data_IF_486327081322
#
_entry.id   IF_486327081322
#
_cell.length_a   1.000
_cell.length_b   1.000
_cell.length_c   1.000
_cell.angle_alpha   90.00
_cell.angle_beta   90.00
_cell.angle_gamma   90.00
#
_symmetry.space_group_name_H-M   'P 1'
#
loop_
_entity.id
_entity.type
_entity.pdbx_description
1 polymer ?
#
# COMPACT_ATOMS: atom_id res chain seq x y z
N UNK A 1 -11.48 -27.83 1.32
CA UNK A 1 -9.70 -27.14 0.67
C UNK A 1 -8.94 -27.01 1.49
N UNK A 2 -7.61 -27.15 2.19
CA UNK A 2 -6.82 -27.09 2.38
C UNK A 2 -6.51 -25.20 2.21
N UNK A 3 -6.35 -24.24 2.74
CA UNK A 3 -5.79 -22.87 2.93
C UNK A 3 -4.48 -23.10 2.46
N UNK A 4 -3.74 -22.67 1.57
CA UNK A 4 -2.21 -22.11 2.09
C UNK A 4 -2.20 -21.46 2.60
N UNK A 5 -1.17 -21.70 3.92
CA UNK A 5 -1.50 -20.86 4.66
C UNK A 5 0.01 -19.76 4.53
N UNK A 6 -0.32 -18.15 4.18
CA UNK A 6 0.73 -17.26 3.84
C UNK A 6 1.85 -17.36 4.53
N UNK A 7 3.28 -17.45 4.31
CA UNK A 7 4.30 -17.45 5.13
C UNK A 7 4.91 -15.85 4.99
N UNK A 8 4.83 -15.63 5.64
CA UNK A 8 5.50 -13.78 5.85
C UNK A 8 7.22 -14.06 5.79
N UNK A 9 7.68 -12.68 5.92
CA UNK A 9 8.92 -12.58 5.37
C UNK A 9 9.69 -12.71 6.82
N UNK A 10 8.93 -12.25 8.20
CA UNK A 10 9.82 -12.93 9.15
C UNK A 10 9.69 -14.09 9.44
N UNK A 11 8.91 -14.30 9.27
CA UNK A 11 8.83 -16.56 9.40
C UNK A 11 9.93 -16.76 8.26
N UNK A 12 10.08 -16.39 7.23
CA UNK A 12 10.99 -16.77 6.56
C UNK A 12 12.49 -16.19 6.95
N UNK A 13 12.80 -15.08 7.52
CA UNK A 13 14.12 -14.63 8.48
C UNK A 13 14.26 -15.19 9.10
N UNK A 14 13.47 -15.90 10.32
CA UNK A 14 13.54 -16.55 11.78
C UNK A 14 14.15 -17.82 11.42
N UNK A 15 13.00 -19.00 10.31
CA UNK A 15 13.62 -20.06 10.26
C UNK A 15 15.65 -19.92 8.94
N UNK A 16 15.34 -18.94 8.37
CA UNK A 16 16.85 -18.98 7.64
C UNK A 16 18.17 -18.17 8.86
N UNK A 17 17.81 -17.16 9.77
CA UNK A 17 18.48 -17.15 11.13
C UNK A 17 18.62 -18.73 11.53
N UNK A 18 17.74 -19.17 12.53
CA UNK A 18 18.31 -19.93 13.05
C UNK A 18 18.89 -21.58 12.08
N UNK A 19 18.19 -21.82 10.70
CA UNK A 19 19.30 -22.46 9.83
C UNK A 19 21.04 -22.51 9.90
N UNK A 20 21.11 -21.22 9.62
CA UNK A 20 22.40 -20.24 9.34
C UNK A 20 23.25 -20.31 10.33
N UNK A 21 22.91 -20.44 12.21
CA UNK A 21 23.30 -19.87 12.95
C UNK A 21 24.38 -21.26 13.17
N UNK A 22 25.87 -20.73 13.83
CA UNK A 22 26.45 -21.61 14.04
C UNK A 22 26.87 -21.83 15.43
N UNK A 23 26.04 -21.44 16.05
CA UNK A 23 25.85 -21.89 17.81
C UNK A 23 24.80 -22.55 18.19
N UNK A 24 24.38 -23.07 17.40
CA UNK A 24 23.17 -24.33 17.55
C UNK A 24 23.48 -25.77 16.73
N UNK A 25 24.40 -26.57 17.68
CA UNK A 25 24.11 -28.14 18.12
C UNK A 25 25.06 -28.07 16.75
N UNK A 26 26.24 -29.15 17.21
CA UNK A 26 27.72 -29.67 16.45
C UNK A 26 27.31 -30.50 15.43
N UNK A 27 26.85 -30.63 14.13
CA UNK A 27 26.67 -30.89 13.24
C UNK A 27 25.84 -29.88 12.30
N UNK A 28 25.99 -30.08 11.03
CA UNK A 28 25.15 -29.67 9.99
C UNK A 28 23.45 -29.87 9.80
N UNK A 29 22.92 -28.60 9.66
CA UNK A 29 21.21 -28.73 9.83
C UNK A 29 20.74 -29.46 8.77
N UNK A 30 19.66 -29.81 8.66
CA UNK A 30 19.22 -30.79 7.34
C UNK A 30 18.03 -30.05 7.45
N UNK A 31 17.13 -30.01 5.87
CA UNK A 31 15.90 -29.89 5.65
C UNK A 31 14.68 -29.88 6.77
N UNK A 32 14.73 -31.39 6.84
CA UNK A 32 14.46 -32.06 8.44
C UNK A 32 13.91 -31.44 9.57
N UNK A 33 15.03 -31.48 9.91
CA UNK A 33 15.20 -30.25 11.07
C UNK A 33 14.56 -28.95 11.06
N UNK A 34 15.29 -28.15 9.62
CA UNK A 34 14.06 -27.13 9.21
C UNK A 34 12.88 -27.14 9.39
N UNK A 35 12.39 -28.28 9.01
CA UNK A 35 10.50 -28.60 9.20
C UNK A 35 10.40 -28.78 10.29
N UNK A 36 10.81 -29.60 11.34
CA UNK A 36 10.55 -30.22 12.39
C UNK A 36 10.54 -28.86 13.85
N UNK A 37 12.02 -27.63 13.37
CA UNK A 37 11.84 -26.28 14.31
C UNK A 37 10.57 -25.42 13.68
N UNK A 38 10.06 -25.75 12.66
CA UNK A 38 9.18 -25.14 12.00
C UNK A 38 7.48 -25.23 12.25
N UNK A 39 7.25 -27.07 12.79
CA UNK A 39 6.58 -27.02 13.35
C UNK A 39 6.41 -26.89 14.99
N UNK A 40 7.47 -27.06 15.56
CA UNK A 40 7.47 -26.10 17.14
C UNK A 40 7.27 -25.18 17.03
N UNK A 41 7.59 -23.83 16.02
CA UNK A 41 7.84 -22.61 16.79
C UNK A 41 6.17 -21.87 15.84
N UNK A 42 5.51 -22.36 14.84
CA UNK A 42 4.28 -22.02 14.01
C UNK A 42 3.41 -22.69 13.92
N UNK A 43 3.22 -24.07 14.42
CA UNK A 43 2.47 -24.76 14.52
C UNK A 43 1.46 -25.78 13.62
N UNK A 44 2.54 -25.88 12.11
CA UNK A 44 2.15 -26.49 11.41
C UNK A 44 3.19 -26.99 10.24
N UNK A 45 3.23 -27.96 9.67
CA UNK A 45 4.62 -28.81 9.25
C UNK A 45 4.82 -27.97 7.97
N UNK A 46 6.34 -27.73 7.35
CA UNK A 46 6.75 -27.16 6.27
C UNK A 46 6.95 -28.38 5.20
N UNK A 47 6.70 -28.04 4.02
CA UNK A 47 7.82 -29.07 2.84
C UNK A 47 8.17 -29.17 2.39
N UNK A 48 9.51 -29.80 2.08
CA UNK A 48 10.84 -30.19 1.81
C UNK A 48 11.10 -28.88 0.77
N UNK A 49 10.39 -28.80 -0.43
CA UNK A 49 9.86 -27.75 -1.31
C UNK A 49 9.78 -26.58 -0.90
N UNK A 50 9.04 -26.05 0.15
CA UNK A 50 9.03 -24.39 0.59
C UNK A 50 10.01 -24.62 1.69
N UNK A 51 10.71 -25.50 2.29
CA UNK A 51 11.58 -25.39 3.02
C UNK A 51 13.44 -24.93 1.91
N UNK A 52 13.29 -25.55 1.03
CA UNK A 52 14.49 -25.14 0.06
C UNK A 52 14.52 -24.12 -0.53
N UNK A 53 13.04 -23.67 -0.89
CA UNK A 53 12.72 -22.32 -1.53
C UNK A 53 12.95 -21.01 -0.42
N UNK A 54 12.83 -21.14 0.79
CA UNK A 54 13.18 -20.65 1.74
C UNK A 54 14.83 -20.25 2.31
N UNK A 55 15.46 -21.17 2.04
CA UNK A 55 16.81 -21.22 2.41
C UNK A 55 17.82 -20.73 0.56
N UNK A 56 16.68 -20.89 0.03
CA UNK A 56 17.27 -20.56 -1.32
C UNK A 56 18.12 -18.96 -1.50
N UNK A 57 18.96 -18.26 -2.30
CA UNK A 57 19.50 -17.16 -1.99
C UNK A 57 18.50 -15.79 -2.47
N UNK A 58 17.13 -16.50 -2.86
CA UNK A 58 15.92 -15.51 -2.98
C UNK A 58 15.92 -14.70 -1.77
N UNK A 59 16.50 -15.44 -1.00
CA UNK A 59 15.89 -14.85 0.52
C UNK A 59 17.07 -14.21 1.62
N UNK A 60 18.64 -14.55 0.90
CA UNK A 60 19.35 -13.89 1.20
C UNK A 60 19.11 -12.73 1.66
N UNK A 61 18.86 -11.57 1.04
CA UNK A 61 18.08 -10.29 1.20
C UNK A 61 17.90 -9.98 2.45
N UNK A 62 17.04 -10.91 2.99
CA UNK A 62 16.53 -10.98 4.43
C UNK A 62 17.26 -10.95 5.36
N UNK A 63 18.76 -11.96 5.31
CA UNK A 63 19.11 -11.67 6.53
C UNK A 63 20.16 -10.68 6.83
N UNK A 64 20.46 -9.46 6.05
CA UNK A 64 21.39 -8.81 6.01
C UNK A 64 20.36 -6.94 6.56
N UNK A 65 18.94 -7.18 6.38
CA UNK A 65 17.30 -6.47 7.07
C UNK A 65 17.93 -6.15 8.31
N UNK A 66 19.12 -5.35 8.34
CA UNK A 66 19.19 -4.51 9.90
C UNK A 66 17.68 -3.94 10.11
N UNK A 67 17.89 -3.92 11.58
CA UNK A 67 16.60 -3.24 12.36
C UNK A 67 16.29 -2.00 12.28
N UNK A 68 15.99 -1.18 10.64
CA UNK A 68 15.40 -0.04 10.40
C UNK A 68 13.88 -0.01 10.53
N UNK A 69 13.17 0.49 11.26
CA UNK A 69 11.86 0.69 11.82
C UNK A 69 11.10 0.49 10.16
N UNK A 70 11.38 1.13 9.21
CA UNK A 70 10.90 1.47 7.96
C UNK A 70 10.76 0.16 6.95
N UNK A 71 11.97 -0.71 7.58
CA UNK A 71 11.76 -2.10 6.97
C UNK A 71 11.20 -3.30 7.72
N UNK A 72 11.04 -3.04 9.49
CA UNK A 72 9.79 -3.87 9.80
C UNK A 72 8.44 -3.96 9.40
N UNK A 73 7.72 -2.40 8.98
CA UNK A 73 6.96 -2.62 8.32
C UNK A 73 6.37 -3.43 6.75
N UNK A 74 7.38 -3.60 5.72
CA UNK A 74 7.72 -4.28 4.93
C UNK A 74 7.74 -5.51 5.15
N UNK A 75 8.34 -6.28 6.46
CA UNK A 75 7.62 -7.50 7.23
C UNK A 75 6.24 -7.81 7.07
N UNK A 76 5.62 -7.38 7.40
CA UNK A 76 4.34 -7.38 7.68
C UNK A 76 3.42 -7.42 6.19
N UNK A 77 4.07 -6.30 5.13
CA UNK A 77 3.18 -6.15 4.57
C UNK A 77 3.35 -7.28 3.69
N UNK A 78 1.90 -8.13 3.40
CA UNK A 78 1.33 -9.03 2.37
C UNK A 78 1.83 -7.75 1.40
N UNK A 79 2.37 -8.39 0.01
CA UNK A 79 3.08 -8.31 -0.97
C UNK A 79 1.68 -7.24 -1.84
N UNK A 80 1.58 -5.67 -1.75
CA UNK A 80 0.42 -5.24 -1.94
C UNK A 80 0.32 -4.94 -3.76
N UNK A 81 -0.12 -6.37 -4.64
CA UNK A 81 -0.35 -6.76 -5.74
C UNK A 81 -1.07 -5.65 -6.34
N UNK A 82 -0.26 -4.88 -7.66
CA UNK A 82 -1.86 -4.17 -8.12
C UNK A 82 -2.64 -4.75 -8.03
N UNK A 83 -4.43 -4.10 -8.96
CA UNK A 83 -4.78 -4.77 -9.21
C UNK A 83 -5.45 -5.24 -10.69
N UNK A 84 -6.27 -5.85 -10.44
CA UNK A 84 -6.26 -7.03 -12.37
C UNK A 84 -6.44 -6.08 -13.18
N UNK A 85 -7.44 -4.77 -12.61
CA UNK A 85 -7.86 -3.83 -13.56
C UNK A 85 -7.48 -2.52 -12.69
N UNK A 86 -6.60 -1.86 -13.06
CA UNK A 86 -6.08 -0.57 -12.62
C UNK A 86 -6.89 0.18 -12.31
N UNK A 87 -7.18 0.90 -13.99
CA UNK A 87 -8.46 2.03 -14.08
C UNK A 87 -9.39 2.21 -14.02
N UNK A 88 -9.94 0.71 -13.95
CA UNK A 88 -11.56 0.45 -12.92
C UNK A 88 -11.82 0.55 -11.50
N UNK A 89 -10.76 0.27 -11.01
CA UNK A 89 -10.87 -0.43 -9.92
C UNK A 89 -9.99 1.38 -8.73
N UNK A 90 -9.71 2.43 -9.61
CA UNK A 90 -9.03 3.54 -9.28
C UNK A 90 -10.65 4.42 -9.80
N UNK A 91 -11.37 4.22 -10.66
CA UNK A 91 -12.78 5.09 -10.37
C UNK A 91 -13.63 4.39 -9.52
N UNK A 92 -13.38 3.24 -9.83
CA UNK A 92 -14.26 2.45 -8.48
C UNK A 92 -14.06 3.14 -6.93
N UNK A 93 -12.40 3.32 -6.94
CA UNK A 93 -12.03 3.96 -4.97
C UNK A 93 -12.26 5.31 -5.01
N UNK A 94 -12.28 6.29 -5.94
CA UNK A 94 -12.97 7.27 -5.77
C UNK A 94 -14.46 7.59 -5.84
N UNK A 95 -15.46 6.76 -6.50
CA UNK A 95 -16.60 6.83 -6.52
C UNK A 95 -17.15 6.52 -4.90
N UNK A 96 -16.59 5.04 -4.58
CA UNK A 96 -16.35 4.77 -2.85
C UNK A 96 -16.15 5.49 -1.58
N UNK A 97 -15.29 6.15 -2.03
CA UNK A 97 -14.36 7.40 -1.24
C UNK A 97 -15.76 8.58 -1.21
N UNK A 98 -16.52 9.23 -2.13
CA UNK A 98 -17.45 9.84 -2.30
C UNK A 98 -18.88 9.41 -1.77
N UNK A 99 -19.00 8.69 -1.91
CA UNK A 99 -20.12 8.09 -1.94
C UNK A 99 -20.31 8.02 0.13
N UNK A 100 -18.83 7.40 0.83
CA UNK A 100 -18.97 7.56 2.26
C UNK A 100 -18.66 8.14 3.05
N UNK A 101 -17.59 9.02 2.45
CA UNK A 101 -17.10 10.67 3.03
C UNK A 101 -17.02 12.19 2.73
N UNK A 102 -17.76 12.34 1.55
CA UNK A 102 -18.30 12.96 0.80
C UNK A 102 -19.98 13.51 1.19
N UNK A 103 -20.20 12.55 0.63
CA UNK A 103 -22.10 12.47 0.52
C UNK A 103 -22.37 11.92 1.70
N UNK A 104 -22.02 11.36 2.46
CA UNK A 104 -22.19 10.33 3.57
C UNK A 104 -23.08 9.30 3.72
N UNK A 105 -23.41 8.92 2.78
CA UNK A 105 -24.67 7.52 2.29
C UNK A 105 -24.30 6.35 2.99
N UNK A 106 -23.00 6.48 4.28
CA UNK A 106 -22.98 5.28 4.46
C UNK A 106 -22.10 4.45 3.78
N UNK A 107 -21.75 3.29 4.67
CA UNK A 107 -20.96 2.11 4.29
C UNK A 107 -21.62 1.61 2.52
N UNK A 108 -20.29 1.21 1.63
CA UNK A 108 -20.23 0.48 0.64
C UNK A 108 -20.59 -0.38 0.99
N UNK A 109 -21.96 -1.30 0.14
CA UNK A 109 -21.83 -2.75 0.25
C UNK A 109 -21.75 -3.43 -0.76
N UNK A 110 -21.57 -4.89 -0.74
CA UNK A 110 -20.95 -5.85 -2.21
C UNK A 110 -21.81 -5.79 -3.03
N UNK A 111 -22.91 -5.18 -3.15
CA UNK A 111 -24.07 -5.61 -4.12
C UNK A 111 -23.69 -4.13 -4.34
N UNK A 112 -23.75 -3.09 -4.19
CA UNK A 112 -23.51 -1.53 -4.47
C UNK A 112 -21.70 -1.30 -5.24
N UNK A 113 -21.23 -2.16 -5.16
CA UNK A 113 -19.90 -2.24 -5.62
C UNK A 113 -19.97 -2.94 -6.85
N UNK A 114 -20.23 -4.23 -6.88
CA UNK A 114 -20.70 -5.03 -8.10
C UNK A 114 -21.67 -4.44 -9.21
N UNK A 115 -22.65 -3.30 -8.87
CA UNK A 115 -23.35 -2.72 -9.33
C UNK A 115 -22.74 -1.71 -10.53
N UNK A 116 -22.08 -0.91 -9.29
CA UNK A 116 -21.25 0.02 -9.81
C UNK A 116 -19.98 -0.21 -11.04
N UNK A 117 -19.07 -1.28 -10.59
CA UNK A 117 -17.99 -1.92 -11.15
C UNK A 117 -18.71 -2.66 -12.12
N UNK A 118 -19.90 -2.93 -12.74
CA UNK A 118 -20.44 -3.45 -14.34
C UNK A 118 -20.89 -2.14 -14.90
N UNK A 119 -21.34 -1.45 -14.50
CA UNK A 119 -21.35 -0.01 -14.69
C UNK A 119 -20.19 0.69 -15.18
N UNK A 120 -19.12 0.68 -15.01
CA UNK A 120 -17.96 1.48 -15.12
C UNK A 120 -17.29 0.61 -16.28
N UNK A 121 -17.16 -0.93 -15.96
CA UNK A 121 -16.76 -2.30 -17.08
C UNK A 121 -17.47 -1.76 -18.16
N UNK A 122 -18.77 -1.34 -18.89
CA UNK A 122 -19.07 -1.15 -19.60
C UNK A 122 -19.04 0.20 -20.23
N UNK A 123 -18.66 1.73 -19.58
CA UNK A 123 -18.58 2.74 -19.92
C UNK A 123 -16.77 3.13 -20.23
N UNK A 124 -15.94 2.29 -19.62
CA UNK A 124 -14.45 2.23 -20.16
C UNK A 124 -14.41 1.56 -21.01
N UNK A 125 -13.60 2.62 -22.15
CA UNK A 125 -13.28 2.05 -23.19
C UNK A 125 -12.01 0.82 -23.15
N UNK A 126 -11.13 0.84 -22.55
CA UNK A 126 -10.24 -0.23 -22.17
C UNK A 126 -10.72 -1.22 -21.63
N UNK A 127 -11.80 -1.88 -21.75
CA UNK A 127 -12.67 -3.12 -20.85
C UNK A 127 -13.28 -3.24 -22.62
N UNK A 128 -13.83 -2.31 -23.33
CA UNK A 128 -14.70 -2.98 -24.60
C UNK A 128 -14.10 -3.94 -25.10
N UNK A 129 -15.19 -5.05 -25.43
CA UNK A 129 -15.11 -6.52 -25.98
C UNK A 129 -14.49 -7.19 -24.92
N UNK A 130 -13.75 -7.50 -23.70
CA UNK A 130 -13.16 -8.26 -23.10
C UNK A 130 -14.29 -8.63 -21.90
N UNK A 131 -14.57 -10.01 -21.75
CA UNK A 131 -15.68 -10.62 -20.83
C UNK A 131 -16.17 -9.65 -19.53
N UNK A 132 -17.34 -9.70 -19.29
CA UNK A 132 -17.47 -9.61 -17.66
C UNK A 132 -17.07 -9.65 -16.55
N UNK A 133 -16.06 -9.51 -15.88
CA UNK A 133 -15.49 -10.22 -14.50
C UNK A 133 -16.66 -10.58 -13.69
N UNK A 134 -16.77 -11.90 -13.14
CA UNK A 134 -17.40 -12.42 -12.05
C UNK A 134 -17.62 -11.88 -10.59
N UNK A 135 -17.05 -10.70 -10.39
CA UNK A 135 -17.46 -9.79 -9.25
C UNK A 135 -16.83 -10.63 -7.87
N UNK A 136 -16.36 -11.55 -8.12
CA UNK A 136 -16.08 -13.04 -6.98
C UNK A 136 -16.04 -12.06 -5.55
N UNK A 137 -16.46 -12.56 -4.80
CA UNK A 137 -15.81 -12.54 -2.87
C UNK A 137 -14.59 -12.25 -2.78
N UNK A 138 -14.03 -13.02 -3.70
CA UNK A 138 -12.20 -12.98 -3.49
C UNK A 138 -11.57 -11.31 -3.99
N UNK A 139 -12.37 -11.21 -5.09
CA UNK A 139 -11.91 -9.93 -5.49
C UNK A 139 -12.72 -8.32 -4.46
N UNK A 140 -13.78 -8.86 -3.90
CA UNK A 140 -14.22 -7.73 -3.48
C UNK A 140 -13.73 -7.27 -1.89
N UNK A 141 -13.42 -8.44 -1.27
CA UNK A 141 -12.76 -8.66 -0.18
C UNK A 141 -11.07 -7.95 0.04
N UNK A 142 -10.25 -8.19 -1.11
CA UNK A 142 -9.33 -7.59 -1.52
C UNK A 142 -9.10 -6.01 -1.91
N UNK A 143 -10.45 -5.56 -2.95
CA UNK A 143 -10.61 -4.46 -3.12
C UNK A 143 -11.19 -3.66 -1.83
N UNK A 144 -11.47 -4.08 -1.05
CA UNK A 144 -11.89 -3.43 0.17
C UNK A 144 -10.56 -3.16 1.26
N UNK A 145 -9.66 -4.01 0.87
CA UNK A 145 -7.95 -3.98 1.55
C UNK A 145 -7.42 -2.59 1.13
N UNK A 146 -7.95 -2.93 -0.43
CA UNK A 146 -7.07 -1.53 -1.10
C UNK A 146 -7.91 -0.48 -0.69
N UNK A 147 -9.01 -0.36 -0.79
CA UNK A 147 -9.70 0.84 -0.91
C UNK A 147 -9.79 1.12 0.71
N UNK A 148 -9.48 0.52 1.64
CA UNK A 148 -8.96 1.46 2.91
C UNK A 148 -7.37 1.62 3.16
N UNK A 149 -6.98 1.12 2.67
CA UNK A 149 -5.24 1.96 2.89
C UNK A 149 -5.10 3.21 1.64
N UNK A 150 -6.13 3.24 0.67
CA UNK A 150 -6.29 4.11 -0.12
C UNK A 150 -7.04 5.63 0.05
N UNK A 151 -8.20 4.83 1.14
CA UNK A 151 -9.28 5.88 2.12
C UNK A 151 -8.71 6.66 2.68
N UNK A 152 -7.99 6.21 3.69
CA UNK A 152 -7.38 6.76 4.76
C UNK A 152 -5.61 7.89 4.02
N UNK A 153 -5.04 7.66 2.65
CA UNK A 153 -3.97 8.74 1.94
C UNK A 153 -5.19 9.90 1.77
N UNK A 154 -6.51 9.49 0.91
CA UNK A 154 -7.38 10.47 0.97
C UNK A 154 -7.60 11.59 2.02
N UNK A 155 -8.26 10.93 3.00
CA UNK A 155 -8.27 11.69 4.36
C UNK A 155 -7.16 12.44 4.62
N UNK A 156 -6.21 11.68 4.91
CA UNK A 156 -5.27 12.59 5.24
C UNK A 156 -4.13 13.76 4.43
N UNK A 157 -4.74 13.58 2.92
CA UNK A 157 -4.60 14.82 1.50
C UNK A 157 -6.02 15.97 2.07
N UNK A 158 -6.48 15.47 2.18
CA UNK A 158 -7.86 16.36 2.08
C UNK A 158 -7.88 17.20 3.15
N UNK A 159 -7.44 16.58 5.02
CA UNK A 159 -7.24 17.47 5.85
C UNK A 159 -5.84 18.23 6.04
N UNK A 160 -4.59 17.81 4.90
CA UNK A 160 -3.25 18.27 4.90
C UNK A 160 -3.51 19.66 4.48
N UNK A 161 -4.02 19.83 2.62
CA UNK A 161 -4.61 20.92 2.13
C UNK A 161 -6.09 21.95 2.79
N UNK A 162 -6.73 21.47 3.44
CA UNK A 162 -7.93 22.46 4.88
C UNK A 162 -6.77 22.53 5.84
N UNK A 163 -5.43 22.81 5.99
CA UNK A 163 -4.71 23.11 7.31
C UNK A 163 -3.87 24.29 6.32
N UNK A 164 -3.70 24.90 5.16
CA UNK A 164 -2.60 25.87 4.54
C UNK A 164 -2.95 27.33 5.00
N UNK A 165 -1.81 28.26 5.42
CA UNK A 165 -1.91 28.94 6.23
C UNK A 165 -2.79 30.63 6.09
N UNK A 166 -3.82 30.79 6.84
CA UNK A 166 -4.43 32.06 6.94
C UNK A 166 -2.80 33.09 6.67
N UNK A 167 -3.10 33.81 5.51
CA UNK A 167 -2.18 34.94 5.21
C UNK A 167 -2.55 35.95 6.14
N UNK A 168 -1.67 35.96 6.95
CA UNK A 168 -1.84 37.55 7.94
C UNK A 168 -1.98 38.88 7.04
N UNK A 169 -3.06 39.56 7.16
CA UNK A 169 -3.25 40.83 6.71
C UNK A 169 -2.27 41.92 7.68
N UNK A 170 -0.92 42.05 6.79
CA UNK A 170 0.02 43.17 7.20
C UNK A 170 -0.37 43.97 5.91
N UNK A 171 -1.09 45.23 6.87
CA UNK A 171 -1.34 46.36 6.43
C UNK A 171 -0.29 47.40 6.49
N UNK A 172 0.38 47.54 5.25
CA UNK A 172 1.51 48.53 4.70
C UNK A 172 1.01 49.77 5.44
N UNK A 173 2.44 49.96 6.24
CA UNK A 173 2.65 51.29 6.78
C UNK A 173 3.11 52.37 5.63
N UNK A 174 2.52 53.62 5.61
CA UNK A 174 2.24 54.80 5.17
C UNK A 174 3.82 55.21 4.89
N UNK A 175 4.25 55.00 3.49
CA UNK A 175 5.58 55.31 3.33
C UNK A 175 5.15 56.57 2.54
N UNK A 176 5.79 58.02 3.23
CA UNK A 176 6.06 59.05 2.91
C UNK A 176 6.12 59.24 1.23
N UNK A 177 5.61 60.62 0.25
CA UNK A 177 5.63 61.00 -1.05
C UNK A 177 7.41 60.98 -1.16
N UNK A 178 7.83 60.76 -2.45
CA UNK A 178 9.29 60.85 -2.58
C UNK A 178 8.66 62.11 -3.30
N UNK A 179 9.62 63.61 -3.47
CA UNK A 179 9.37 64.83 -3.81
C UNK A 179 10.14 64.81 -5.01
N UNK A 180 10.16 65.20 -6.28
CA UNK A 180 10.72 65.67 -7.81
C UNK A 180 11.58 64.36 -8.76
N UNK A 181 10.31 64.18 -9.07
CA UNK A 181 10.99 63.61 -10.52
C UNK A 181 10.94 65.00 -11.38
N UNK A 182 11.54 65.39 -12.63
CA UNK A 182 11.71 65.72 -13.56
C UNK A 182 13.04 66.99 -14.12
N UNK A 183 14.19 66.46 -14.76
CA UNK A 183 14.67 66.94 -15.39
C UNK A 183 14.53 67.06 -16.74
N UNK A 184 13.78 68.36 -16.94
CA UNK A 184 13.75 68.63 -18.40
C UNK A 184 14.31 69.88 -18.86
N UNK A 185 15.92 69.86 -19.33
CA UNK A 185 16.40 70.81 -20.08
C UNK A 185 16.06 70.99 -21.65
N UNK A 186 15.30 71.82 -22.21
CA UNK A 186 15.25 72.22 -23.69
C UNK A 186 15.53 73.56 -23.72
N UNK A 187 16.95 73.77 -24.42
CA UNK A 187 17.24 75.00 -25.10
C UNK A 187 16.19 76.46 -25.24
N UNK A 188 16.90 77.51 -24.90
CA UNK A 188 17.57 78.15 -25.99
C UNK A 188 18.62 79.41 -24.71
#
# INVERSE_FOLDING_TARGET
MKSRKAITNTQRRALRKWFFDPTTKDGAKTHADASFWWEENYGYYLNSSTVSEILSYKYDPLDNISADPAYCQIDSRKRQRPPKWETLEEELIKWAFWHECVAGNGPVTGAMLKDRGTELWNTLECHRGMPMPKWSEGWQCRFRTRYAHRKQKMLDEIARNSSGPSSNSESGDYGSPDPYFETGHYYW
#
